data_IF_005719424943
#
_entry.id   IF_005719424943
#
_cell.length_a   1.000
_cell.length_b   1.000
_cell.length_c   1.000
_cell.angle_alpha   90.00
_cell.angle_beta   90.00
_cell.angle_gamma   90.00
#
_symmetry.space_group_name_H-M   'P 1'
#
loop_
_entity.id
_entity.type
_entity.pdbx_description
1 polymer ?
#
# COMPACT_ATOMS: atom_id res chain seq x y z
N UNK A 1 -2.60 5.98 -27.17
CA UNK A 1 -3.84 5.70 -28.41
C UNK A 1 -4.11 7.01 -28.63
N UNK A 2 -5.32 6.86 -29.53
CA UNK A 2 -5.66 8.42 -30.26
C UNK A 2 -6.98 9.10 -29.72
N UNK A 3 -7.22 10.14 -30.12
CA UNK A 3 -8.32 11.00 -29.30
C UNK A 3 -9.37 10.46 -30.10
N UNK A 4 -10.77 10.58 -29.48
CA UNK A 4 -12.32 10.45 -30.22
C UNK A 4 -11.68 8.36 -30.05
N UNK A 5 -11.29 7.59 -29.17
CA UNK A 5 -12.00 6.53 -29.22
C UNK A 5 -12.59 6.18 -28.60
N UNK A 6 -14.05 5.70 -29.34
CA UNK A 6 -15.15 5.47 -28.84
C UNK A 6 -15.44 3.76 -27.65
N UNK A 7 -15.31 2.93 -28.52
CA UNK A 7 -14.90 1.62 -27.76
C UNK A 7 -14.00 0.80 -28.37
N UNK A 8 -13.13 -0.02 -27.47
CA UNK A 8 -12.33 -0.80 -28.22
C UNK A 8 -11.75 -2.25 -27.03
N UNK A 9 -11.89 -3.41 -27.86
CA UNK A 9 -12.06 -4.58 -27.34
C UNK A 9 -10.23 -5.46 -28.04
N UNK A 10 -9.77 -5.61 -26.90
CA UNK A 10 -8.27 -6.34 -27.35
C UNK A 10 -8.63 -7.54 -26.34
N UNK A 11 -8.36 -8.94 -27.50
CA UNK A 11 -9.14 -9.71 -26.92
C UNK A 11 -7.47 -10.98 -27.97
N UNK A 12 -6.94 -11.75 -26.97
CA UNK A 12 -6.07 -12.98 -27.36
C UNK A 12 -4.87 -12.46 -28.22
N UNK A 13 -4.37 -11.29 -27.52
CA UNK A 13 -3.57 -10.52 -28.41
C UNK A 13 -2.18 -11.11 -27.02
N UNK A 14 -0.95 -11.35 -27.52
CA UNK A 14 0.20 -11.23 -27.50
C UNK A 14 1.31 -10.23 -28.10
N UNK A 15 1.56 -9.12 -27.20
CA UNK A 15 2.96 -8.67 -27.49
C UNK A 15 4.21 -8.38 -26.11
N UNK A 16 4.73 -8.62 -26.77
CA UNK A 16 6.48 -7.99 -26.08
C UNK A 16 7.62 -7.70 -27.08
N UNK A 17 8.74 -7.80 -26.11
CA UNK A 17 10.12 -7.57 -26.74
C UNK A 17 9.66 -5.93 -27.34
N UNK A 18 9.30 -5.16 -26.42
CA UNK A 18 9.13 -3.70 -26.93
C UNK A 18 10.52 -2.21 -26.06
N UNK A 19 10.60 -1.32 -27.03
CA UNK A 19 11.50 -0.60 -26.38
C UNK A 19 10.86 0.28 -25.46
N UNK A 20 9.72 0.41 -25.71
CA UNK A 20 8.21 1.28 -25.03
C UNK A 20 7.34 0.58 -23.81
N UNK A 21 6.07 1.26 -23.91
CA UNK A 21 5.32 0.15 -23.24
C UNK A 21 4.53 -0.87 -24.61
N UNK A 22 3.95 -2.51 -24.01
CA UNK A 22 3.70 -3.23 -24.78
C UNK A 22 2.06 -2.35 -25.02
N UNK A 23 1.89 -1.86 -24.37
CA UNK A 23 0.11 -1.29 -24.66
C UNK A 23 0.02 0.12 -23.81
N UNK A 24 -0.43 1.04 -24.83
CA UNK A 24 -0.75 2.34 -24.58
C UNK A 24 -1.92 2.96 -25.40
N UNK A 25 -2.94 2.36 -25.50
CA UNK A 25 -4.41 3.08 -25.78
C UNK A 25 -5.64 3.34 -24.47
N UNK A 26 -6.12 4.26 -25.44
CA UNK A 26 -6.75 5.36 -24.49
C UNK A 26 -8.37 5.04 -24.91
N UNK A 27 -9.73 4.47 -24.50
CA UNK A 27 -10.42 4.66 -24.60
C UNK A 27 -11.56 5.21 -24.23
N UNK A 28 -13.27 5.40 -24.35
CA UNK A 28 -13.90 5.85 -23.48
C UNK A 28 -14.68 4.38 -22.70
N UNK A 29 -14.38 3.19 -23.73
CA UNK A 29 -14.61 1.87 -22.89
C UNK A 29 -13.24 1.26 -23.79
N UNK A 30 -13.19 0.71 -22.50
CA UNK A 30 -11.64 -0.39 -23.25
C UNK A 30 -12.04 -2.01 -22.62
N UNK A 31 -11.79 -3.03 -23.29
CA UNK A 31 -12.00 -4.07 -22.63
C UNK A 31 -10.10 -5.17 -23.26
N UNK A 32 -9.79 -5.36 -22.73
CA UNK A 32 -8.29 -6.55 -22.84
C UNK A 32 -8.39 -7.44 -22.39
N UNK A 33 -8.67 -8.32 -22.53
CA UNK A 33 -8.98 -10.06 -21.95
C UNK A 33 -8.31 -11.21 -22.58
N UNK A 34 -7.97 -12.01 -22.17
CA UNK A 34 -6.89 -12.92 -22.13
C UNK A 34 -5.61 -12.66 -22.87
N UNK A 35 -5.46 -11.62 -22.86
CA UNK A 35 -3.76 -10.57 -23.33
C UNK A 35 -2.86 -11.00 -22.36
N UNK A 36 -1.72 -11.12 -22.93
CA UNK A 36 -0.25 -11.67 -23.02
C UNK A 36 0.54 -10.71 -23.12
N UNK A 37 1.02 -9.94 -21.99
CA UNK A 37 2.46 -8.81 -22.30
C UNK A 37 3.29 -9.41 -21.76
N UNK A 38 4.76 -9.38 -22.61
CA UNK A 38 5.61 -10.59 -22.42
C UNK A 38 6.69 -9.89 -22.22
N UNK A 39 7.70 -9.47 -21.52
CA UNK A 39 9.25 -8.74 -22.04
C UNK A 39 10.23 -9.46 -22.20
N UNK A 40 11.33 -8.31 -23.09
CA UNK A 40 11.64 -7.15 -21.97
C UNK A 40 10.53 -5.88 -22.85
N UNK A 41 9.80 -5.33 -21.90
CA UNK A 41 9.38 -4.13 -22.19
C UNK A 41 9.01 -3.27 -21.13
N UNK A 42 9.39 -1.69 -21.28
CA UNK A 42 10.02 -0.82 -20.69
C UNK A 42 8.92 -1.12 -19.54
N UNK A 43 7.51 -0.47 -20.03
CA UNK A 43 5.88 -1.22 -19.19
C UNK A 43 5.47 -2.39 -19.95
N UNK A 44 4.34 -2.59 -19.24
CA UNK A 44 3.32 -3.36 -20.08
C UNK A 44 2.30 -2.74 -20.37
N UNK A 45 1.85 -1.87 -19.74
CA UNK A 45 0.49 -0.48 -19.68
C UNK A 45 0.95 0.82 -19.24
N UNK A 46 0.45 1.66 -19.97
CA UNK A 46 0.64 3.22 -19.83
C UNK A 46 -1.07 3.46 -20.15
N UNK A 47 -1.63 3.77 -18.73
CA UNK A 47 -3.21 4.17 -19.01
C UNK A 47 -3.10 5.83 -18.42
N UNK A 48 -3.66 5.94 -19.71
CA UNK A 48 -3.77 7.79 -19.01
C UNK A 48 -4.99 7.83 -18.52
N UNK A 49 -5.73 8.56 -16.95
CA UNK A 49 -6.53 8.39 -16.65
C UNK A 49 -7.32 9.89 -16.88
N UNK A 50 -7.68 10.14 -18.15
CA UNK A 50 -8.36 11.79 -18.33
C UNK A 50 -9.47 11.29 -19.72
N UNK A 51 -9.92 12.45 -19.54
CA UNK A 51 -10.95 12.41 -20.47
C UNK A 51 -11.05 12.21 -22.02
N UNK A 52 -11.41 11.10 -22.41
CA UNK A 52 -11.36 10.75 -24.03
C UNK A 52 -11.52 12.20 -24.85
N UNK A 53 -10.27 12.76 -25.05
CA UNK A 53 -10.40 14.26 -26.11
C UNK A 53 -11.74 14.01 -27.42
N UNK A 54 -12.64 14.43 -27.17
CA UNK A 54 -14.10 13.99 -28.17
C UNK A 54 -15.35 13.74 -27.27
N UNK A 55 -15.11 13.22 -26.24
CA UNK A 55 -16.13 12.20 -25.65
C UNK A 55 -16.58 13.15 -24.09
N UNK A 56 -17.56 13.13 -23.90
CA UNK A 56 -17.84 13.78 -22.81
C UNK A 56 -18.35 12.71 -21.72
N UNK A 57 -18.09 11.32 -22.04
CA UNK A 57 -18.25 10.33 -21.13
C UNK A 57 -16.85 9.70 -20.20
N UNK A 58 -17.40 9.29 -19.03
CA UNK A 58 -16.41 8.58 -18.04
C UNK A 58 -15.76 7.28 -18.82
N UNK A 59 -14.50 7.29 -19.02
CA UNK A 59 -13.90 6.37 -19.00
C UNK A 59 -13.82 5.10 -18.51
N UNK A 60 -14.36 4.10 -19.27
CA UNK A 60 -14.91 2.61 -18.13
C UNK A 60 -13.51 1.09 -18.50
N UNK A 61 -12.50 0.90 -18.47
CA UNK A 61 -11.39 0.26 -18.57
C UNK A 61 -11.50 -0.91 -18.31
N UNK A 62 -11.50 -2.30 -18.63
CA UNK A 62 -11.37 -3.35 -18.38
C UNK A 62 -10.59 -4.44 -18.82
N UNK A 63 -9.72 -4.58 -17.84
CA UNK A 63 -8.45 -5.60 -17.90
C UNK A 63 -8.31 -6.97 -17.46
N UNK A 64 -8.65 -8.08 -17.84
CA UNK A 64 -9.27 -9.60 -17.31
C UNK A 64 -8.38 -10.39 -17.66
N UNK A 65 -8.59 -11.33 -16.73
CA UNK A 65 -8.02 -12.72 -17.34
C UNK A 65 -6.60 -12.53 -18.24
N UNK A 66 -5.24 -11.48 -17.99
CA UNK A 66 -4.67 -11.37 -18.56
C UNK A 66 -3.19 -11.81 -17.88
N UNK A 67 -2.15 -11.78 -18.86
CA UNK A 67 -0.50 -12.51 -18.17
C UNK A 67 0.21 -11.13 -18.78
N UNK A 68 1.00 -10.80 -17.73
CA UNK A 68 2.44 -9.77 -17.43
C UNK A 68 3.23 -10.57 -17.30
N UNK A 69 4.86 -10.60 -17.94
CA UNK A 69 5.96 -11.21 -17.55
C UNK A 69 6.97 -10.23 -17.57
N UNK A 70 7.93 -10.08 -17.16
CA UNK A 70 8.94 -9.30 -17.40
C UNK A 70 9.83 -7.66 -17.82
N UNK A 71 8.99 -7.20 -16.97
CA UNK A 71 9.09 -5.13 -17.23
C UNK A 71 10.61 -4.85 -17.23
N UNK A 72 11.15 -4.06 -17.46
CA UNK A 72 12.55 -3.43 -17.52
C UNK A 72 12.01 -1.86 -17.37
N UNK A 73 11.18 -1.72 -16.69
CA UNK A 73 10.36 -0.29 -16.13
C UNK A 73 11.28 -0.13 -14.33
N UNK A 74 12.12 1.71 -14.48
CA UNK A 74 12.56 1.98 -13.29
C UNK A 74 11.62 1.82 -11.82
N UNK A 75 10.15 1.87 -12.30
CA UNK A 75 8.97 2.64 -11.84
C UNK A 75 7.90 1.06 -11.10
N UNK A 76 6.94 1.40 -12.59
CA UNK A 76 6.14 0.27 -12.36
C UNK A 76 5.68 -0.12 -13.94
N UNK A 77 5.52 -1.35 -13.60
CA UNK A 77 5.01 -2.34 -15.00
C UNK A 77 3.44 -1.67 -15.77
N UNK A 78 2.72 -1.72 -14.55
CA UNK A 78 1.64 -0.66 -15.27
C UNK A 78 1.23 0.82 -14.22
N UNK A 79 1.23 1.55 -15.23
CA UNK A 79 1.15 3.04 -14.83
C UNK A 79 0.10 3.54 -14.89
N UNK A 80 -0.55 3.80 -14.16
CA UNK A 80 -1.99 5.30 -14.55
C UNK A 80 -1.32 6.55 -14.24
N UNK A 81 -1.51 7.50 -15.82
CA UNK A 81 -0.55 8.40 -15.29
C UNK A 81 -1.47 9.75 -15.77
N UNK A 82 -1.26 10.85 -15.77
CA UNK A 82 -2.27 12.21 -16.51
C UNK A 82 -3.27 12.30 -16.08
N UNK A 83 -3.40 12.01 -14.81
CA UNK A 83 -4.61 11.84 -14.20
C UNK A 83 -5.76 13.32 -14.07
N UNK A 84 -6.79 13.77 -14.83
CA UNK A 84 -7.78 14.72 -14.66
C UNK A 84 -8.16 15.34 -13.33
N UNK A 85 -8.03 14.35 -12.26
CA UNK A 85 -8.90 14.26 -11.05
C UNK A 85 -10.09 14.21 -11.46
N UNK A 86 -10.24 13.81 -12.31
CA UNK A 86 -11.87 13.69 -12.05
C UNK A 86 -12.00 11.73 -12.92
N UNK A 87 -13.37 10.90 -12.23
CA UNK A 87 -13.66 9.39 -11.99
C UNK A 87 -13.50 8.91 -13.38
N UNK A 88 -12.26 7.82 -13.62
CA UNK A 88 -11.86 7.22 -14.67
C UNK A 88 -12.06 5.76 -14.07
N UNK A 89 -12.92 4.94 -14.45
CA UNK A 89 -12.92 3.74 -14.14
C UNK A 89 -11.75 2.82 -14.61
N UNK A 90 -11.37 1.73 -13.98
CA UNK A 90 -10.07 1.24 -14.42
C UNK A 90 -10.26 -0.39 -13.33
N UNK A 91 -10.49 -1.37 -13.67
CA UNK A 91 -10.70 -2.81 -12.91
C UNK A 91 -9.37 -3.57 -13.86
N UNK A 92 -8.91 -3.90 -12.72
CA UNK A 92 -7.79 -5.53 -13.06
C UNK A 92 -7.85 -6.66 -12.17
N UNK A 93 -8.91 -7.37 -13.28
CA UNK A 93 -9.43 -8.72 -12.56
C UNK A 93 -8.81 -10.11 -13.17
N UNK A 94 -8.29 -10.78 -12.31
CA UNK A 94 -8.16 -12.32 -12.03
C UNK A 94 -6.58 -12.62 -13.19
N UNK A 95 -5.84 -11.23 -12.87
CA UNK A 95 -4.28 -11.00 -13.88
C UNK A 95 -3.42 -12.18 -13.20
N UNK A 96 -2.30 -12.19 -14.11
CA UNK A 96 -1.21 -12.93 -13.41
C UNK A 96 -0.18 -11.89 -14.12
N UNK A 97 1.02 -11.02 -12.81
CA UNK A 97 1.99 -10.53 -13.42
C UNK A 97 2.95 -11.35 -12.41
N UNK A 98 4.05 -11.19 -13.03
CA UNK A 98 5.06 -12.08 -12.77
C UNK A 98 6.60 -11.31 -13.26
N UNK A 99 7.53 -11.52 -12.42
CA UNK A 99 9.02 -11.09 -12.52
C UNK A 99 9.15 -9.52 -12.82
N UNK A 100 8.01 -8.68 -12.53
CA UNK A 100 8.41 -7.43 -12.32
C UNK A 100 9.84 -6.84 -11.36
N UNK A 101 10.56 -6.39 -12.16
CA UNK A 101 11.77 -5.88 -10.63
C UNK A 101 11.69 -4.89 -9.52
N UNK A 102 10.70 -3.76 -10.23
CA UNK A 102 10.29 -2.48 -9.22
C UNK A 102 8.70 -2.86 -9.10
N UNK A 103 8.11 -2.36 -9.82
CA UNK A 103 6.69 -2.77 -9.02
C UNK A 103 5.64 -3.19 -10.06
N UNK A 104 4.36 -3.36 -9.34
CA UNK A 104 3.09 -3.86 -10.50
C UNK A 104 2.02 -2.56 -10.74
N UNK A 105 1.58 -1.97 -9.81
CA UNK A 105 0.68 -0.76 -10.11
C UNK A 105 1.50 0.77 -9.97
N UNK A 106 1.70 1.96 -10.65
CA UNK A 106 2.16 2.97 -10.59
C UNK A 106 0.92 3.65 -10.27
N UNK A 107 0.52 4.77 -9.61
CA UNK A 107 -0.29 6.09 -9.69
C UNK A 107 0.29 7.04 -9.59
N UNK A 108 0.00 7.81 -10.38
CA UNK A 108 0.77 9.25 -10.79
C UNK A 108 -0.18 10.70 -11.35
N UNK A 109 -0.49 11.37 -10.64
CA UNK A 109 -0.70 12.78 -10.87
C UNK A 109 -1.81 12.90 -11.39
N UNK A 110 -3.22 12.89 -9.97
CA UNK A 110 -4.56 13.01 -10.35
C UNK A 110 -5.41 11.76 -10.65
N UNK A 111 -4.98 10.26 -10.62
CA UNK A 111 -5.69 9.13 -10.60
C UNK A 111 -7.33 9.21 -10.06
N UNK A 112 -8.20 9.55 -10.67
CA UNK A 112 -9.35 9.17 -9.66
C UNK A 112 -10.66 8.63 -10.40
N UNK A 113 -11.07 7.85 -9.93
CA UNK A 113 -12.61 7.13 -10.70
C UNK A 113 -12.59 5.42 -9.38
N UNK A 114 -13.76 4.81 -9.92
CA UNK A 114 -13.70 3.64 -9.17
C UNK A 114 -12.32 3.09 -9.96
N UNK A 115 -11.18 2.80 -9.14
CA UNK A 115 -9.94 1.60 -9.45
C UNK A 115 -10.28 0.43 -8.74
N UNK A 116 -10.69 -0.68 -8.88
CA UNK A 116 -10.07 -2.09 -8.85
C UNK A 116 -9.05 -3.01 -9.24
N UNK A 117 -8.55 -3.31 -7.84
CA UNK A 117 -7.49 -4.64 -8.58
C UNK A 117 -7.90 -5.69 -7.41
N UNK A 118 -8.09 -6.79 -8.10
CA UNK A 118 -9.19 -7.59 -7.47
C UNK A 118 -9.04 -9.05 -8.11
N UNK A 119 -8.45 -10.18 -6.82
CA UNK A 119 -8.03 -11.71 -7.89
C UNK A 119 -6.97 -11.65 -7.98
N UNK A 120 -5.82 -10.79 -8.22
CA UNK A 120 -4.84 -10.73 -9.30
C UNK A 120 -3.99 -11.69 -8.69
N UNK A 121 -2.96 -12.41 -9.25
CA UNK A 121 -1.64 -13.09 -8.78
C UNK A 121 -0.61 -12.23 -9.18
N UNK A 122 0.22 -11.57 -8.27
CA UNK A 122 1.25 -11.00 -8.37
C UNK A 122 3.06 -11.74 -7.92
N UNK A 123 3.37 -12.08 -9.00
CA UNK A 123 4.36 -13.09 -7.79
C UNK A 123 5.72 -12.65 -8.13
N UNK A 124 6.84 -13.08 -7.40
CA UNK A 124 8.31 -12.12 -7.65
C UNK A 124 8.18 -11.08 -8.18
N UNK A 125 7.43 -9.87 -7.59
CA UNK A 125 7.38 -8.61 -7.97
C UNK A 125 8.46 -7.47 -7.18
N UNK A 126 8.91 -6.61 -7.25
CA UNK A 126 9.40 -5.56 -6.73
C UNK A 126 8.74 -5.11 -5.64
N UNK A 127 7.54 -4.17 -6.05
CA UNK A 127 6.07 -3.72 -5.03
C UNK A 127 4.88 -4.07 -5.71
N UNK A 128 4.06 -4.43 -4.93
CA UNK A 128 2.87 -4.61 -5.27
C UNK A 128 1.63 -3.15 -5.79
N UNK A 129 1.80 -1.84 -5.47
CA UNK A 129 1.36 -0.59 -5.24
C UNK A 129 1.98 0.71 -5.35
N UNK A 130 2.36 1.26 -5.51
CA UNK A 130 3.13 2.49 -5.66
C UNK A 130 2.46 4.05 -5.67
N UNK A 131 2.12 5.19 -5.03
CA UNK A 131 1.69 6.57 -5.00
C UNK A 131 2.73 7.01 -5.56
N UNK A 132 3.07 7.65 -6.24
CA UNK A 132 4.53 8.30 -6.95
C UNK A 132 4.29 9.65 -6.88
N UNK A 133 4.84 10.79 -6.75
CA UNK A 133 5.48 11.77 -7.15
C UNK A 133 4.88 11.99 -8.71
N UNK A 134 4.02 13.30 -8.73
CA UNK A 134 3.86 13.40 -10.53
C UNK A 134 5.20 14.53 -10.61
N UNK A 135 4.67 14.83 -12.23
CA UNK A 135 5.62 16.25 -12.39
C UNK A 135 5.30 17.63 -11.71
N UNK A 136 5.44 18.70 -11.58
CA UNK A 136 5.33 19.74 -10.94
C UNK A 136 3.54 20.21 -10.76
N UNK A 137 3.24 19.79 -12.26
CA UNK A 137 2.00 20.72 -12.65
C UNK A 137 1.31 20.02 -12.55
N UNK A 138 0.82 18.84 -11.85
CA UNK A 138 0.01 17.40 -11.48
C UNK A 138 0.35 17.49 -9.89
N UNK A 139 1.70 17.55 -9.12
CA UNK A 139 1.92 17.38 -7.98
C UNK A 139 0.73 17.70 -6.96
N UNK A 140 0.05 18.24 -6.99
CA UNK A 140 -1.01 19.23 -6.24
C UNK A 140 -2.49 17.89 -6.46
N UNK A 141 -2.09 17.39 -7.65
CA UNK A 141 -3.63 16.24 -8.02
C UNK A 141 -3.67 15.08 -6.47
N UNK A 142 -4.60 15.02 -6.22
CA UNK A 142 -4.70 13.75 -5.34
C UNK A 142 -5.20 12.19 -6.10
N UNK A 143 -4.87 11.19 -5.82
CA UNK A 143 -4.94 9.96 -6.60
C UNK A 143 -5.68 8.97 -5.69
N UNK A 144 -7.31 8.75 -5.98
CA UNK A 144 -8.41 8.63 -5.16
C UNK A 144 -9.15 7.35 -5.63
N UNK A 145 -10.19 6.89 -4.87
CA UNK A 145 -10.94 5.91 -4.69
C UNK A 145 -10.70 4.61 -5.21
N UNK A 146 -9.48 3.50 -4.86
CA UNK A 146 -9.01 3.13 -4.85
C UNK A 146 -9.33 1.60 -4.45
N UNK A 147 -9.39 0.50 -4.86
CA UNK A 147 -9.55 -0.70 -4.18
C UNK A 147 -8.58 -1.76 -4.81
N UNK A 148 -7.94 -2.31 -3.43
CA UNK A 148 -7.11 -3.46 -3.72
C UNK A 148 -7.39 -4.74 -2.70
N UNK A 149 -8.37 -5.38 -3.51
CA UNK A 149 -9.12 -6.94 -2.64
C UNK A 149 -8.23 -8.01 -2.93
N UNK A 150 -8.16 -9.23 -2.22
CA UNK A 150 -8.53 -10.42 -2.53
C UNK A 150 -6.96 -10.95 -3.49
N UNK A 151 -5.78 -10.31 -3.34
CA UNK A 151 -4.71 -10.36 -4.72
C UNK A 151 -3.90 -11.18 -3.19
N UNK A 152 -3.07 -12.02 -4.12
CA UNK A 152 -2.03 -12.85 -3.88
C UNK A 152 -0.48 -12.17 -3.83
N UNK A 153 -0.16 -11.99 -3.13
CA UNK A 153 1.21 -10.93 -3.77
C UNK A 153 2.73 -11.34 -2.81
N UNK A 154 3.39 -11.83 -3.30
CA UNK A 154 5.20 -12.18 -3.76
C UNK A 154 5.67 -11.09 -3.87
N UNK A 155 6.60 -10.62 -3.21
CA UNK A 155 7.74 -9.23 -3.04
C UNK A 155 8.55 -8.94 -2.40
N UNK A 156 9.72 -8.64 -3.00
CA UNK A 156 11.14 -8.31 -3.23
C UNK A 156 11.07 -7.03 -2.20
N UNK A 157 10.46 -6.19 -2.21
CA UNK A 157 9.95 -4.64 -2.06
C UNK A 157 8.82 -4.81 -1.02
N UNK A 158 8.29 -3.64 -0.77
CA UNK A 158 6.88 -3.41 -0.07
C UNK A 158 6.22 -3.91 -0.79
N UNK A 159 4.73 -4.30 -0.07
CA UNK A 159 2.91 -4.50 -0.57
C UNK A 159 2.67 -3.04 -0.80
N UNK A 160 2.76 -1.78 -0.18
CA UNK A 160 2.00 -0.78 -0.72
C UNK A 160 2.94 0.57 0.15
N UNK A 161 2.86 1.59 -1.25
CA UNK A 161 3.90 2.78 -0.98
C UNK A 161 2.90 4.02 -0.82
N UNK A 162 3.16 4.90 -0.10
CA UNK A 162 2.22 6.41 -0.14
C UNK A 162 3.34 7.27 0.16
N UNK A 163 3.82 8.08 -0.98
CA UNK A 163 4.43 8.97 -0.90
C UNK A 163 3.34 10.59 -1.71
N UNK A 164 2.25 10.74 -1.84
CA UNK A 164 1.24 11.82 -2.59
C UNK A 164 0.19 12.04 -2.09
N UNK A 165 -0.63 12.78 -2.27
CA UNK A 165 -1.99 13.11 -1.40
C UNK A 165 -2.47 12.12 -2.45
N UNK A 166 -3.21 11.42 -1.06
CA UNK A 166 -4.19 9.81 -1.20
C UNK A 166 -5.88 9.79 -1.01
N UNK A 167 -6.51 9.81 -1.29
CA UNK A 167 -8.05 9.76 -0.32
C UNK A 167 -8.49 8.65 -0.69
N UNK A 168 -9.61 8.41 -0.11
CA UNK A 168 -10.44 7.16 -0.08
C UNK A 168 -10.04 5.75 -0.60
N UNK A 169 -8.72 5.26 0.33
CA UNK A 169 -8.02 3.88 -0.65
C UNK A 169 -8.46 2.51 0.09
N UNK A 170 -9.00 1.40 -0.35
CA UNK A 170 -9.51 0.52 0.79
C UNK A 170 -8.14 -0.92 0.10
N UNK A 171 -7.40 -1.55 1.27
CA UNK A 171 -6.83 -2.65 0.99
C UNK A 171 -7.08 -3.33 2.14
N UNK A 172 -7.90 -4.75 0.99
CA UNK A 172 -8.51 -5.78 2.22
C UNK A 172 -8.30 -7.04 1.27
N UNK A 173 -8.08 -8.35 2.37
CA UNK A 173 -8.55 -9.54 2.21
C UNK A 173 -7.20 -10.14 1.61
N UNK A 174 -6.02 -9.36 0.93
CA UNK A 174 -4.85 -9.79 0.64
C UNK A 174 -4.08 -10.70 1.41
N UNK A 175 -3.72 -10.99 0.22
CA UNK A 175 -2.33 -12.39 0.77
C UNK A 175 -0.53 -11.80 0.15
N UNK A 176 0.57 -11.14 1.40
CA UNK A 176 1.63 -10.60 0.77
C UNK A 176 2.97 -11.52 2.05
N UNK A 177 3.07 -12.09 0.88
CA UNK A 177 4.72 -13.04 1.11
C UNK A 177 5.21 -12.08 0.82
N UNK A 178 6.44 -11.52 1.84
CA UNK A 178 8.31 -11.37 1.66
C UNK A 178 8.90 -12.13 1.07
N UNK A 179 9.46 -12.44 0.00
CA UNK A 179 10.63 -13.01 -0.40
C UNK A 179 12.33 -12.08 0.07
N UNK A 180 11.99 -11.19 0.33
CA UNK A 180 13.66 -10.76 0.59
C UNK A 180 13.54 -10.09 2.17
N UNK A 181 13.96 -9.49 3.25
CA UNK A 181 14.74 -8.98 3.69
C UNK A 181 13.99 -7.89 4.03
N UNK A 182 14.20 -7.17 2.92
CA UNK A 182 13.41 -5.62 2.58
C UNK A 182 12.17 -5.60 2.27
N UNK A 183 10.95 -6.43 1.93
CA UNK A 183 9.76 -6.96 2.28
C UNK A 183 9.25 -6.24 3.14
N UNK A 184 8.27 -5.04 3.28
CA UNK A 184 8.00 -4.68 4.10
C UNK A 184 6.36 -4.21 3.75
N UNK A 185 5.04 -4.78 4.96
CA UNK A 185 3.67 -4.79 4.85
C UNK A 185 3.12 -3.12 3.99
N UNK A 186 3.68 -2.24 4.31
CA UNK A 186 3.33 -0.55 4.07
C UNK A 186 4.78 -0.11 4.32
N UNK A 187 5.02 1.11 3.58
CA UNK A 187 5.74 2.57 3.80
C UNK A 187 4.88 3.54 3.48
N UNK A 188 4.64 4.45 4.40
CA UNK A 188 4.56 5.79 4.14
C UNK A 188 5.39 6.99 4.54
N UNK A 189 5.37 8.16 4.40
CA UNK A 189 5.92 9.70 4.40
C UNK A 189 5.71 10.56 3.82
N UNK A 190 5.70 11.70 4.36
CA UNK A 190 5.42 13.26 3.23
C UNK A 190 4.36 12.80 2.94
N UNK A 191 3.36 12.59 3.35
CA UNK A 191 2.44 12.34 1.84
C UNK A 191 1.25 13.20 2.92
N UNK A 192 -0.10 13.12 2.29
CA UNK A 192 -1.18 13.73 3.07
C UNK A 192 -2.41 12.43 2.53
N UNK A 193 -3.04 12.00 3.52
CA UNK A 193 -3.69 10.61 3.33
C UNK A 193 -4.96 10.73 3.95
N UNK A 194 -6.21 10.67 3.41
CA UNK A 194 -7.53 10.64 4.18
C UNK A 194 -8.16 9.55 3.48
N UNK A 195 -8.95 8.83 4.61
CA UNK A 195 -9.70 7.69 4.51
C UNK A 195 -8.96 6.32 3.75
N UNK A 196 -7.90 6.29 4.34
CA UNK A 196 -7.14 4.74 3.78
C UNK A 196 -7.86 3.74 4.82
N UNK A 197 -8.23 2.67 4.66
CA UNK A 197 -8.79 1.26 5.12
C UNK A 197 -7.38 0.41 4.68
N UNK A 198 -6.80 -0.21 6.01
CA UNK A 198 -5.91 -1.70 5.90
C UNK A 198 -6.66 -2.74 6.96
N UNK A 199 -7.70 -3.48 6.13
CA UNK A 199 -8.32 -4.85 7.11
C UNK A 199 -8.27 -6.20 6.17
N UNK A 200 -7.92 -6.80 7.22
CA UNK A 200 -8.11 -8.31 7.08
C UNK A 200 -7.24 -9.37 5.75
N UNK A 201 -5.35 -8.51 5.60
CA UNK A 201 -4.28 -8.59 5.62
C UNK A 201 -3.38 -9.62 6.02
N UNK A 202 -3.14 -10.77 5.34
CA UNK A 202 -2.44 -11.68 5.91
C UNK A 202 -1.05 -11.19 5.60
N UNK A 203 0.53 -10.91 5.91
CA UNK A 203 1.14 -10.55 5.92
C UNK A 203 2.40 -11.68 6.70
N UNK A 204 3.40 -12.08 5.61
CA UNK A 204 4.01 -13.07 6.03
C UNK A 204 5.18 -12.64 5.78
N UNK A 205 6.33 -13.38 6.49
CA UNK A 205 8.05 -13.00 6.48
C UNK A 205 8.11 -11.63 5.87
N UNK A 206 7.70 -10.77 6.37
CA UNK A 206 8.06 -9.53 5.99
C UNK A 206 8.18 -8.45 7.22
N UNK A 207 8.98 -7.21 6.83
CA UNK A 207 9.10 -5.84 7.87
C UNK A 207 7.40 -5.55 8.25
N UNK A 208 7.11 -5.62 9.25
CA UNK A 208 5.92 -4.23 9.58
C UNK A 208 6.08 -3.04 9.24
N UNK A 209 4.83 -2.41 9.43
CA UNK A 209 4.74 -1.26 8.40
C UNK A 209 5.75 -0.38 8.61
N UNK A 210 6.09 0.95 7.77
CA UNK A 210 7.31 2.00 7.80
C UNK A 210 6.66 3.27 7.99
N UNK A 211 6.95 4.66 9.24
CA UNK A 211 6.66 6.05 8.70
C UNK A 211 7.56 6.34 8.49
N UNK A 212 8.71 6.81 7.56
CA UNK A 212 9.93 6.90 6.95
C UNK A 212 9.70 8.56 7.02
N UNK A 213 8.80 9.32 7.26
CA UNK A 213 8.59 10.73 7.02
C UNK A 213 7.60 11.35 8.25
N UNK A 214 7.06 12.46 8.81
CA UNK A 214 6.11 13.27 9.20
C UNK A 214 5.31 12.99 8.23
N UNK A 215 3.95 13.27 8.71
CA UNK A 215 2.67 13.00 8.00
C UNK A 215 2.84 14.67 7.45
N UNK A 216 2.47 15.24 6.09
CA UNK A 216 2.19 16.68 5.55
C UNK A 216 0.33 16.73 6.30
N UNK A 217 -0.03 16.66 7.45
CA UNK A 217 -1.62 16.42 7.92
C UNK A 217 -2.34 15.12 7.10
N UNK A 218 -3.54 14.99 7.64
CA UNK A 218 -4.26 14.01 6.99
C UNK A 218 -4.23 12.84 8.17
N UNK A 219 -4.56 12.07 8.29
CA UNK A 219 -4.60 10.87 9.33
C UNK A 219 -3.82 9.27 8.69
N UNK A 220 -2.82 8.75 9.92
CA UNK A 220 -2.42 7.47 9.43
C UNK A 220 -3.40 6.85 8.57
N UNK A 221 -3.00 5.33 7.65
CA UNK A 221 -4.32 4.43 7.40
C UNK A 221 -4.64 3.70 8.78
N UNK A 222 -6.25 3.49 8.36
CA UNK A 222 -7.03 2.42 9.78
C UNK A 222 -6.72 1.58 9.43
N UNK A 223 -5.59 0.71 10.05
CA UNK A 223 -5.47 -0.62 10.39
C UNK A 223 -6.86 -1.38 11.14
N UNK A 224 -6.75 -2.70 10.63
CA UNK A 224 -7.93 -3.40 11.62
C UNK A 224 -7.82 -4.66 10.82
N UNK A 225 -7.65 -5.71 12.16
CA UNK A 225 -7.62 -7.15 11.96
C UNK A 225 -6.78 -7.56 11.16
N UNK A 226 -5.51 -6.97 10.38
CA UNK A 226 -4.39 -7.52 9.44
C UNK A 226 -3.86 -8.87 10.64
N UNK A 227 -3.19 -9.59 9.57
CA UNK A 227 -2.58 -10.75 10.60
C UNK A 227 -1.13 -10.76 9.86
N UNK A 228 -0.01 -11.03 10.92
CA UNK A 228 1.24 -10.71 10.95
C UNK A 228 1.77 -12.03 11.13
N UNK A 229 2.47 -12.84 10.52
CA UNK A 229 3.56 -13.78 9.95
C UNK A 229 4.63 -13.98 10.47
N UNK A 230 5.09 -14.29 11.36
CA UNK A 230 6.90 -14.46 11.17
C UNK A 230 7.05 -12.93 10.94
N UNK A 231 6.88 -11.83 11.19
CA UNK A 231 6.77 -10.17 11.62
C UNK A 231 8.61 -9.97 11.69
N UNK A 232 8.98 -9.28 10.85
CA UNK A 232 10.42 -8.03 11.22
C UNK A 232 10.39 -7.19 11.47
N UNK A 233 10.74 -6.70 12.96
CA UNK A 233 10.78 -6.05 13.61
C UNK A 233 11.72 -5.37 13.29
N UNK A 234 12.29 -3.74 12.91
CA UNK A 234 13.22 -2.89 13.22
C UNK A 234 13.08 -1.56 13.15
N UNK A 235 13.93 -0.74 13.93
CA UNK A 235 13.98 0.35 14.46
C UNK A 235 13.43 1.13 13.39
N UNK A 236 12.24 2.10 13.63
CA UNK A 236 10.87 2.92 12.73
C UNK A 236 10.40 1.69 11.69
N UNK A 237 10.62 0.53 11.93
CA UNK A 237 9.57 -0.45 11.28
C UNK A 237 8.95 -0.97 12.75
N UNK A 238 8.27 -0.60 13.61
CA UNK A 238 7.12 -1.20 14.50
C UNK A 238 7.93 -2.11 15.60
N UNK A 239 9.33 -1.21 15.59
CA UNK A 239 10.21 -1.42 16.93
C UNK A 239 10.54 0.10 17.26
N UNK A 240 10.25 -0.12 18.55
CA UNK A 240 10.62 1.30 19.45
C UNK A 240 11.42 0.81 20.73
N UNK A 241 12.29 1.71 20.86
CA UNK A 241 13.09 1.96 22.32
C UNK A 241 12.31 3.08 23.16
N UNK A 242 11.88 2.46 24.05
CA UNK A 242 11.09 3.55 25.04
C UNK A 242 12.05 3.85 26.38
N UNK A 243 12.17 5.04 26.89
CA UNK A 243 13.38 5.49 28.14
C UNK A 243 12.85 6.57 28.78
N UNK A 244 12.84 6.98 29.78
CA UNK A 244 12.75 8.11 30.47
C UNK A 244 12.99 9.67 29.37
N UNK A 245 14.15 9.45 28.60
CA UNK A 245 14.68 10.56 28.40
C UNK A 245 13.54 10.85 26.65
N UNK A 246 12.81 9.36 26.34
CA UNK A 246 11.86 9.45 25.15
C UNK A 246 10.59 8.68 25.48
N UNK A 247 9.72 8.96 26.32
CA UNK A 247 8.85 8.08 26.55
C UNK A 247 7.46 8.13 25.36
N UNK A 248 7.72 8.53 24.08
CA UNK A 248 7.04 8.25 23.49
C UNK A 248 6.71 7.36 22.79
N UNK A 249 5.41 6.56 22.54
CA UNK A 249 5.15 5.54 21.45
C UNK A 249 4.50 6.09 20.51
N UNK A 250 4.94 5.80 19.33
CA UNK A 250 4.15 6.58 17.87
C UNK A 250 3.23 5.06 17.09
N UNK A 251 2.38 5.21 17.24
CA UNK A 251 1.44 4.10 16.60
C UNK A 251 1.39 3.86 14.96
N UNK A 252 2.80 3.39 14.36
CA UNK A 252 2.52 3.61 12.97
C UNK A 252 1.88 2.67 12.18
N UNK A 253 1.39 1.18 13.07
CA UNK A 253 0.63 0.05 12.24
C UNK A 253 -0.47 -0.34 13.81
N UNK A 254 -1.05 -1.30 13.85
CA UNK A 254 -1.88 -1.84 14.78
C UNK A 254 -0.81 -2.67 15.47
N UNK A 255 0.34 -3.53 14.99
CA UNK A 255 1.17 -3.78 15.89
C UNK A 255 2.31 -3.43 15.99
N UNK A 256 3.39 -3.04 17.30
CA UNK A 256 4.31 -3.31 17.76
C UNK A 256 4.82 -3.70 18.23
N UNK A 257 6.33 -3.84 18.86
CA UNK A 257 6.95 -4.32 19.61
C UNK A 257 7.80 -2.90 20.07
N UNK A 258 7.95 -3.03 21.60
CA UNK A 258 8.78 -2.33 22.73
C UNK A 258 9.78 -2.55 23.21
N UNK A 259 10.84 -2.28 23.65
CA UNK A 259 11.73 -2.14 24.63
C UNK A 259 11.75 -1.17 25.46
N UNK A 260 11.67 -1.69 27.03
CA UNK A 260 11.32 -0.61 27.57
C UNK A 260 12.51 -0.50 28.75
N UNK A 261 13.07 0.68 28.83
CA UNK A 261 14.21 1.22 29.38
C UNK A 261 13.98 2.08 30.91
N UNK A 262 13.92 1.44 31.78
CA UNK A 262 13.71 2.13 33.10
C UNK A 262 12.58 3.18 33.38
N UNK A 263 11.40 2.62 32.64
CA UNK A 263 10.49 3.88 32.45
C UNK A 263 9.60 3.39 33.36
N UNK A 264 8.91 4.46 34.04
CA UNK A 264 7.32 4.67 34.89
C UNK A 264 6.12 4.65 34.01
N UNK A 265 6.05 5.30 33.17
CA UNK A 265 4.97 5.99 32.18
C UNK A 265 5.25 6.06 31.01
N UNK A 266 4.31 5.74 30.03
CA UNK A 266 4.61 5.28 28.72
C UNK A 266 3.37 6.44 27.66
N UNK A 267 4.06 7.21 27.24
CA UNK A 267 2.85 8.64 26.37
C UNK A 267 2.75 8.07 25.05
N UNK A 268 1.41 7.50 24.66
CA UNK A 268 1.10 7.02 23.56
C UNK A 268 0.82 8.14 22.77
N UNK A 269 1.20 8.51 21.06
CA UNK A 269 0.98 8.91 20.19
C UNK A 269 -0.65 9.15 19.54
N UNK A 270 -1.38 10.39 19.54
CA UNK A 270 -2.63 10.48 19.17
C UNK A 270 -2.90 10.98 17.79
N UNK A 271 -1.62 11.96 17.47
CA UNK A 271 -1.46 12.73 16.24
C UNK A 271 -2.13 11.97 15.02
N UNK A 272 -3.03 12.38 14.49
CA UNK A 272 -3.58 11.95 12.96
C UNK A 272 -4.22 10.17 12.92
N UNK A 273 -4.30 9.59 14.38
CA UNK A 273 -5.07 8.13 14.70
C UNK A 273 -6.84 8.43 14.19
N UNK A 274 -7.43 7.23 13.85
CA UNK A 274 -8.48 7.13 13.47
C UNK A 274 -8.89 6.91 14.52
N UNK A 275 -10.31 7.14 14.86
CA UNK A 275 -11.22 6.50 15.65
C UNK A 275 -11.29 4.83 15.60
N UNK A 276 -11.54 4.52 17.29
CA UNK A 276 -11.72 3.20 16.86
C UNK A 276 -10.19 2.58 16.72
N UNK A 277 -9.30 2.97 16.09
CA UNK A 277 -8.15 2.42 15.89
C UNK A 277 -7.52 1.15 17.02
N UNK A 278 -7.36 -0.18 16.96
CA UNK A 278 -6.85 -0.57 18.18
C UNK A 278 -5.29 -0.74 17.74
N UNK A 279 -4.64 -0.86 18.96
CA UNK A 279 -3.27 -0.83 18.65
C UNK A 279 -2.58 -2.39 19.88
N UNK A 280 -1.96 -3.39 19.16
CA UNK A 280 -1.86 -4.26 20.17
C UNK A 280 0.24 -3.71 20.08
N UNK A 281 0.48 -4.10 21.44
CA UNK A 281 1.84 -3.69 21.85
C UNK A 281 2.64 -5.09 22.79
N UNK A 282 3.35 -5.79 22.26
CA UNK A 282 3.88 -6.59 22.60
C UNK A 282 5.68 -5.97 23.46
N UNK A 283 5.57 -6.26 24.44
CA UNK A 283 6.35 -5.57 25.14
C UNK A 283 7.70 -6.65 25.60
N UNK A 284 9.15 -6.00 24.96
CA UNK A 284 10.14 -7.08 24.83
C UNK A 284 10.90 -6.39 26.19
N UNK A 285 10.94 -7.32 27.18
CA UNK A 285 11.79 -7.10 28.43
C UNK A 285 13.49 -7.55 27.87
N UNK A 286 14.48 -6.63 27.52
CA UNK A 286 15.80 -6.71 27.87
C UNK A 286 16.62 -6.08 29.13
N UNK A 287 17.06 -7.08 29.68
CA UNK A 287 17.66 -6.67 31.32
C UNK A 287 18.46 -4.91 31.22
N UNK A 288 18.35 -4.33 32.51
CA UNK A 288 19.36 -3.44 32.66
C UNK A 288 19.05 -3.00 34.16
N UNK A 289 20.07 -3.16 34.92
CA UNK A 289 20.69 -3.32 36.14
C UNK A 289 19.63 -3.02 37.09
N UNK A 290 18.94 -4.02 38.33
CA UNK A 290 18.54 -3.23 39.52
C UNK A 290 16.88 -3.23 39.61
N UNK A 291 16.76 -4.46 39.79
CA UNK A 291 15.21 -4.77 41.00
C UNK A 291 15.13 -6.21 40.47
N UNK A 292 14.69 -6.39 41.94
CA UNK A 292 13.92 -7.79 42.63
C UNK A 292 12.67 -7.43 41.64
N UNK A 293 13.15 -8.80 40.87
CA UNK A 293 11.79 -9.77 40.10
C UNK A 293 11.86 -11.13 39.90
N UNK A 294 11.63 -11.47 41.25
CA UNK A 294 11.54 -12.94 41.14
C UNK A 294 9.91 -13.42 40.84
N UNK A 295 9.94 -14.23 39.57
CA UNK A 295 8.78 -14.33 39.50
C UNK A 295 7.85 -13.65 38.12
N UNK A 296 8.36 -13.64 37.05
CA UNK A 296 7.28 -13.96 36.08
C UNK A 296 7.57 -14.43 34.68
N UNK A 297 7.04 -15.72 34.57
CA UNK A 297 7.17 -16.33 33.45
C UNK A 297 7.43 -15.63 31.92
N UNK A 298 8.03 -16.48 31.13
CA UNK A 298 8.37 -15.74 29.59
C UNK A 298 7.02 -15.43 29.17
N UNK A 299 5.51 -14.86 29.52
CA UNK A 299 4.45 -14.34 28.98
C UNK A 299 4.82 -13.39 28.04
N UNK A 300 4.73 -13.54 27.04
CA UNK A 300 4.75 -12.09 26.20
C UNK A 300 3.65 -11.22 26.54
N UNK A 301 4.25 -10.29 27.08
CA UNK A 301 3.32 -9.11 27.91
C UNK A 301 2.81 -8.49 26.56
N UNK A 302 1.48 -8.98 25.84
CA UNK A 302 0.97 -8.10 24.96
C UNK A 302 -0.19 -6.92 25.26
N UNK A 303 -0.14 -6.17 25.08
CA UNK A 303 -1.65 -5.04 25.26
C UNK A 303 -2.29 -4.63 24.34
N UNK A 304 -3.81 -4.64 24.38
CA UNK A 304 -4.51 -3.87 23.51
C UNK A 304 -4.77 -2.24 24.02
N UNK A 305 -4.47 -1.50 22.96
CA UNK A 305 -5.43 -0.42 23.00
C UNK A 305 -6.24 -0.02 22.65
N UNK A 306 -7.61 0.84 22.37
CA UNK A 306 -8.40 1.54 21.37
C UNK A 306 -8.36 2.63 21.74
N UNK A 307 -8.34 3.67 20.33
CA UNK A 307 -8.12 5.20 20.68
C UNK A 307 -9.58 5.65 20.48
N UNK A 308 -10.01 6.56 21.10
CA UNK A 308 -11.29 7.51 21.17
C UNK A 308 -10.98 8.68 21.07
N UNK A 309 -11.49 9.05 19.87
CA UNK A 309 -10.90 10.88 19.38
C UNK A 309 -12.06 11.85 20.58
N UNK A 310 -12.80 11.15 20.79
CA UNK A 310 -13.85 12.65 21.32
C UNK A 310 -13.45 12.86 22.63
N UNK A 311 -12.15 11.64 23.28
CA UNK A 311 -11.61 11.81 24.98
C UNK A 311 -10.22 12.36 24.34
N UNK A 312 -9.79 12.45 22.99
CA UNK A 312 -8.17 12.64 22.90
C UNK A 312 -7.29 11.39 23.18
N UNK A 313 -7.62 10.48 23.55
CA UNK A 313 -6.84 9.51 24.58
C UNK A 313 -7.32 7.71 23.98
N UNK A 314 -5.96 6.92 24.56
CA UNK A 314 -5.81 5.39 24.52
C UNK A 314 -6.66 4.92 25.46
N UNK A 315 -7.41 4.31 25.26
CA UNK A 315 -7.75 2.92 26.15
C UNK A 315 -8.28 1.83 26.08
N UNK A 316 -6.89 1.52 27.54
CA UNK A 316 -6.72 -0.26 27.52
C UNK A 316 -8.14 -1.03 27.47
N UNK A 317 -7.76 -2.04 26.36
CA UNK A 317 -8.70 -3.35 26.55
C UNK A 317 -8.82 -4.23 26.90
N UNK A 318 -7.50 -4.63 26.97
CA UNK A 318 -6.95 -6.10 27.79
C UNK A 318 -5.76 -5.93 27.95
N UNK A 319 -5.45 -6.82 28.70
CA UNK A 319 -3.59 -7.18 29.18
C UNK A 319 -3.09 -8.51 29.56
#
# INVERSE_FOLDING_TARGET
>A
GGLYTGRINVLNVKTGDTNASCFNLHASEMTVNNCSFIGPAMMWMELTARKGQGFNRKSNSYIINSQFVGPVTSNAGVSLVQGDSKEHNYSFLRNNFHNSSNGVFGFYGGVAGSIIIEDNNLDSVGQAMYFGIAPGYLSDSKNKNIIFKNNKVSASGSFIQFYNRVENVTIKENVFRGISQHSTAMIYGNCTMKNILVENNIFYNCRVTEQNASLNGGKRPYFKKNKYINPLFRDSQGKQVISNSNPKVKPISEFLQLYLDEIETIDIDTLGINDGQILQIEILNDKGPGQNLKNRNKEKNTIFYKYNERKGKWILQQS
#
